data_IF_112034014821
#
_entry.id   IF_112034014821
#
_cell.length_a   1.000
_cell.length_b   1.000
_cell.length_c   1.000
_cell.angle_alpha   90.00
_cell.angle_beta   90.00
_cell.angle_gamma   90.00
#
_symmetry.space_group_name_H-M   'P 1'
#
loop_
_entity.id
_entity.type
_entity.pdbx_description
1 polymer ?
#
# COMPACT_ATOMS: atom_id res chain seq x y z
N UNK A 1 -25.60 7.99 -9.88
CA UNK A 1 -25.78 8.75 -8.36
C UNK A 1 -27.13 8.23 -7.81
N UNK A 2 -28.20 8.04 -8.54
CA UNK A 2 -29.01 6.96 -7.51
C UNK A 2 -29.00 6.00 -6.96
N UNK A 3 -28.13 5.04 -7.57
CA UNK A 3 -27.56 3.82 -7.37
C UNK A 3 -26.27 4.44 -6.12
N UNK A 4 -25.22 5.24 -5.99
CA UNK A 4 -24.45 5.49 -4.68
C UNK A 4 -25.96 6.25 -3.74
N UNK A 5 -26.42 6.68 -3.96
CA UNK A 5 -27.36 7.55 -2.83
C UNK A 5 -28.13 5.87 -2.24
N UNK A 6 -28.52 5.20 -2.60
CA UNK A 6 -29.44 4.10 -2.16
C UNK A 6 -27.95 3.11 -1.34
N UNK A 7 -27.00 3.02 -2.09
CA UNK A 7 -25.97 2.21 -1.25
C UNK A 7 -25.70 3.07 0.39
N UNK A 8 -25.20 4.34 0.56
CA UNK A 8 -24.84 4.84 1.08
C UNK A 8 -26.03 5.61 2.19
N UNK A 9 -27.40 5.17 1.87
CA UNK A 9 -28.42 5.86 2.53
C UNK A 9 -28.41 7.36 2.61
N UNK A 10 -27.85 7.81 1.57
CA UNK A 10 -27.91 9.55 1.85
C UNK A 10 -29.09 10.39 1.44
N UNK A 11 -28.55 11.70 2.23
CA UNK A 11 -29.81 12.58 1.91
C UNK A 11 -29.83 12.85 0.78
N UNK A 12 -31.22 14.06 -0.18
CA UNK A 12 -30.90 14.80 -0.92
C UNK A 12 -29.81 15.67 -1.10
N UNK A 13 -29.10 16.33 -0.26
CA UNK A 13 -28.72 17.04 0.16
C UNK A 13 -26.84 17.10 -0.57
N UNK A 14 -26.66 15.56 0.12
CA UNK A 14 -25.37 14.66 -0.17
C UNK A 14 -25.38 14.54 -1.72
N UNK A 15 -26.94 14.38 -2.25
CA UNK A 15 -26.93 13.56 -3.41
C UNK A 15 -26.39 14.77 -4.15
N UNK A 16 -26.58 15.96 -4.24
CA UNK A 16 -26.78 17.39 -4.47
C UNK A 16 -24.65 17.42 -4.93
N UNK A 17 -23.87 17.33 -3.64
CA UNK A 17 -22.84 17.50 -3.07
C UNK A 17 -22.30 16.52 -3.64
N UNK A 18 -22.30 15.30 -4.33
CA UNK A 18 -21.81 14.31 -4.80
C UNK A 18 -21.33 14.32 -6.42
N UNK A 19 -23.14 14.96 -6.69
CA UNK A 19 -23.17 15.21 -8.13
C UNK A 19 -22.52 16.67 -8.73
N UNK A 20 -21.82 17.48 -7.57
CA UNK A 20 -20.91 18.49 -7.91
C UNK A 20 -19.78 18.28 -8.14
N UNK A 21 -19.92 17.06 -6.94
CA UNK A 21 -17.65 16.71 -7.08
C UNK A 21 -17.49 15.87 -8.45
N UNK A 22 -18.46 14.80 -8.93
CA UNK A 22 -18.44 13.86 -9.76
C UNK A 22 -18.22 14.80 -11.33
N UNK A 23 -19.27 15.78 -11.15
CA UNK A 23 -19.11 17.08 -12.93
C UNK A 23 -17.75 17.71 -12.48
N UNK A 24 -16.99 18.20 -11.15
CA UNK A 24 -16.11 18.68 -11.44
C UNK A 24 -15.13 17.68 -11.71
N UNK A 25 -14.86 16.81 -11.57
CA UNK A 25 -14.03 15.83 -11.45
C UNK A 25 -13.77 15.37 -12.83
N UNK A 26 -15.13 15.52 -13.44
CA UNK A 26 -15.24 15.06 -15.11
C UNK A 26 -15.19 16.59 -16.60
N UNK A 27 -14.65 17.12 -15.26
CA UNK A 27 -13.91 18.76 -16.08
C UNK A 27 -13.01 18.68 -15.99
N UNK A 28 -12.38 18.33 -14.93
CA UNK A 28 -10.46 18.43 -14.64
C UNK A 28 -9.70 17.58 -14.63
N UNK A 29 -10.61 16.10 -15.09
CA UNK A 29 -9.53 14.85 -15.08
C UNK A 29 -9.56 14.47 -16.40
N UNK A 30 -9.21 13.53 -16.99
CA UNK A 30 -9.29 12.29 -17.92
C UNK A 30 -10.75 11.92 -17.43
N UNK A 31 -11.54 11.61 -16.90
CA UNK A 31 -12.32 10.61 -16.78
C UNK A 31 -13.66 11.62 -17.03
N UNK A 32 -14.62 11.28 -17.36
CA UNK A 32 -16.37 11.72 -17.60
C UNK A 32 -16.78 11.90 -15.85
N UNK A 33 -17.37 12.95 -15.83
CA UNK A 33 -18.64 12.92 -14.91
C UNK A 33 -19.29 11.47 -14.49
N UNK A 34 -19.66 10.92 -15.18
CA UNK A 34 -20.15 9.27 -15.30
C UNK A 34 -19.20 8.49 -14.08
N UNK A 35 -18.05 8.69 -14.62
CA UNK A 35 -16.94 7.36 -14.48
C UNK A 35 -16.57 7.83 -13.38
N UNK A 36 -16.61 8.98 -12.63
CA UNK A 36 -16.74 9.38 -11.54
C UNK A 36 -17.65 9.33 -10.54
N UNK A 37 -19.02 9.49 -10.84
CA UNK A 37 -19.76 8.86 -10.33
C UNK A 37 -19.83 6.97 -10.21
N UNK A 38 -19.23 6.80 -10.84
CA UNK A 38 -19.11 5.00 -10.68
C UNK A 38 -17.85 4.66 -9.78
N UNK A 39 -16.84 5.56 -9.98
CA UNK A 39 -15.90 5.71 -8.29
C UNK A 39 -16.34 6.16 -7.29
N UNK A 40 -17.39 6.75 -7.44
CA UNK A 40 -18.29 7.17 -5.96
C UNK A 40 -18.87 5.91 -5.63
N UNK A 41 -19.51 5.25 -6.54
CA UNK A 41 -20.05 4.01 -6.19
C UNK A 41 -19.09 3.21 -5.68
N UNK A 42 -18.37 2.66 -5.89
CA UNK A 42 -16.81 1.53 -5.50
C UNK A 42 -16.93 2.22 -4.41
N UNK A 43 -16.59 3.68 -3.51
CA UNK A 43 -16.03 3.64 -2.65
C UNK A 43 -17.53 3.85 -1.83
N UNK A 44 -18.90 3.96 -1.49
CA UNK A 44 -20.03 3.88 -0.92
C UNK A 44 -20.17 1.98 -0.77
N UNK A 45 -19.52 1.36 -2.08
CA UNK A 45 -19.48 -0.17 -1.83
C UNK A 45 -19.16 -0.51 -0.82
N UNK A 46 -17.56 -0.21 -0.22
CA UNK A 46 -16.58 -0.39 0.49
C UNK A 46 -17.00 0.47 2.05
N UNK A 47 -17.74 1.10 1.73
CA UNK A 47 -18.46 1.69 3.12
C UNK A 47 -18.32 2.75 3.74
N UNK A 48 -17.88 3.88 2.74
CA UNK A 48 -17.38 5.54 2.81
C UNK A 48 -19.01 5.70 2.68
N UNK A 49 -18.91 6.84 3.61
CA UNK A 49 -19.90 8.18 3.66
C UNK A 49 -19.75 8.74 2.10
N UNK A 50 -20.65 9.10 1.95
CA UNK A 50 -20.82 10.80 1.16
C UNK A 50 -19.75 11.68 1.41
N UNK A 51 -19.40 12.08 2.63
CA UNK A 51 -18.38 12.88 2.53
C UNK A 51 -17.17 12.62 2.46
N UNK A 52 -16.94 11.43 3.05
CA UNK A 52 -15.64 10.68 3.29
C UNK A 52 -15.22 10.07 1.23
N UNK A 53 -16.17 9.96 0.62
CA UNK A 53 -16.17 9.54 -0.64
C UNK A 53 -16.02 10.63 -1.77
N UNK A 54 -16.20 11.68 -1.46
CA UNK A 54 -16.24 13.04 -1.88
C UNK A 54 -15.07 13.62 -2.29
N UNK A 55 -14.48 13.15 -0.25
CA UNK A 55 -13.18 13.94 -0.45
C UNK A 55 -11.96 12.94 -1.15
N UNK A 56 -11.96 11.81 -0.94
CA UNK A 56 -10.81 11.19 -1.17
C UNK A 56 -11.26 10.69 -2.98
N UNK A 57 -11.77 11.20 -3.79
CA UNK A 57 -12.61 10.74 -5.17
C UNK A 57 -11.42 11.05 -5.91
N UNK A 58 -11.09 12.66 -5.92
CA UNK A 58 -10.06 13.32 -6.40
C UNK A 58 -8.91 12.79 -6.54
N UNK A 59 -8.31 11.97 -5.36
CA UNK A 59 -6.86 11.11 -5.28
C UNK A 59 -7.17 9.58 -6.09
N UNK A 60 -7.97 8.95 -5.72
CA UNK A 60 -8.38 7.90 -6.72
C UNK A 60 -8.19 7.69 -8.05
N UNK A 61 -8.85 9.03 -8.63
CA UNK A 61 -8.73 9.28 -9.93
C UNK A 61 -7.77 9.68 -10.53
N UNK A 62 -7.14 10.24 -9.73
CA UNK A 62 -5.27 10.73 -9.89
C UNK A 62 -4.55 9.22 -9.86
N UNK A 63 -4.18 8.33 -8.78
CA UNK A 63 -4.58 7.26 -8.95
C UNK A 63 -4.29 6.54 -9.98
N UNK A 64 -6.05 6.36 -10.65
CA UNK A 64 -6.37 5.60 -11.71
C UNK A 64 -5.51 5.99 -13.33
N UNK A 65 -5.52 7.43 -12.85
CA UNK A 65 -4.83 8.17 -14.13
C UNK A 65 -3.27 8.18 -14.16
N UNK A 66 -2.77 7.67 -12.96
CA UNK A 66 -1.43 7.45 -13.24
C UNK A 66 -0.73 6.25 -13.39
N UNK A 67 -1.67 5.15 -12.45
CA UNK A 67 -1.58 3.63 -12.85
C UNK A 67 -1.46 3.43 -14.45
N UNK A 68 -2.55 3.54 -14.98
CA UNK A 68 -3.52 3.27 -16.23
C UNK A 68 -4.22 2.25 -15.84
N UNK A 69 -5.03 2.23 -14.87
CA UNK A 69 -5.85 1.75 -14.18
C UNK A 69 -7.01 2.16 -14.57
N UNK A 70 -8.18 0.86 -14.40
CA UNK A 70 -9.57 0.85 -14.23
C UNK A 70 -10.05 2.06 -12.40
N UNK A 71 -11.14 2.27 -13.08
CA UNK A 71 -12.05 2.94 -11.66
C UNK A 71 -11.66 2.14 -10.40
N UNK A 72 -12.64 0.82 -11.09
CA UNK A 72 -12.95 0.10 -10.08
C UNK A 72 -11.89 -0.34 -9.47
N UNK A 73 -10.79 -1.15 -9.87
CA UNK A 73 -9.56 -1.70 -9.40
C UNK A 73 -8.85 -0.62 -7.96
N UNK A 74 -8.82 0.85 -8.97
CA UNK A 74 -8.26 1.95 -8.27
C UNK A 74 -8.60 2.14 -6.65
N UNK A 75 -10.29 2.05 -6.61
CA UNK A 75 -11.10 2.36 -5.93
C UNK A 75 -11.12 1.14 -4.60
N UNK A 76 -10.84 -0.14 -5.06
CA UNK A 76 -10.37 -1.01 -4.29
C UNK A 76 -9.08 -1.05 -4.05
N UNK A 77 -8.28 -1.00 -4.62
CA UNK A 77 -6.64 -0.81 -4.09
C UNK A 77 -6.61 0.30 -2.93
N UNK A 78 -7.66 1.05 -2.88
CA UNK A 78 -6.83 2.16 -2.06
C UNK A 78 -8.21 2.33 -0.68
N UNK A 79 -9.16 1.74 -0.66
CA UNK A 79 -10.24 1.35 0.36
C UNK A 79 -9.39 -0.23 1.24
N UNK A 80 -8.98 -0.70 0.34
CA UNK A 80 -8.51 -2.09 0.70
C UNK A 80 -6.96 -1.74 1.59
N UNK A 81 -6.09 -1.03 0.63
CA UNK A 81 -4.50 -0.48 1.38
C UNK A 81 -5.09 0.43 2.39
N UNK A 82 -5.57 1.33 2.65
CA UNK A 82 -6.05 2.29 4.00
C UNK A 82 -6.34 1.29 5.04
N UNK A 83 -7.36 0.29 5.40
CA UNK A 83 -7.86 -0.55 5.69
C UNK A 83 -6.58 -1.76 6.68
N UNK A 84 -6.05 -2.18 5.49
CA UNK A 84 -5.05 -3.38 5.88
C UNK A 84 -3.63 -2.56 6.54
N UNK A 85 -3.45 -1.34 6.00
CA UNK A 85 -2.55 -0.55 6.74
C UNK A 85 -2.78 -0.12 7.78
N UNK A 86 -4.01 -0.12 8.55
CA UNK A 86 -4.58 1.08 9.03
C UNK A 86 -4.41 2.58 9.23
N UNK A 87 -4.25 3.13 8.07
CA UNK A 87 -4.71 4.22 8.00
C UNK A 87 -5.93 4.86 7.75
N UNK A 88 -5.78 5.94 8.04
CA UNK A 88 -7.16 6.68 7.99
C UNK A 88 -6.75 7.44 6.81
N UNK A 89 -8.38 6.74 5.99
CA UNK A 89 -8.29 7.09 4.70
C UNK A 89 -9.04 8.56 4.17
N UNK A 90 -8.27 9.66 4.11
CA UNK A 90 -8.49 10.77 3.78
C UNK A 90 -7.77 11.51 2.83
N UNK A 91 -8.38 12.12 2.41
CA UNK A 91 -7.61 13.39 0.78
C UNK A 91 -6.09 13.18 1.14
N UNK A 92 -5.24 13.68 2.25
CA UNK A 92 -3.81 13.27 2.64
C UNK A 92 -3.51 12.34 2.38
N UNK A 93 -3.46 11.24 3.29
CA UNK A 93 -3.46 10.17 3.37
C UNK A 93 -3.31 9.25 1.78
N UNK A 94 -4.59 9.51 1.08
CA UNK A 94 -4.55 8.78 -0.09
C UNK A 94 -3.90 9.75 -1.26
N UNK A 95 -3.63 10.92 -1.18
CA UNK A 95 -2.50 11.65 -1.62
C UNK A 95 -1.40 11.23 -1.91
N UNK A 96 -0.78 10.90 -0.65
CA UNK A 96 0.55 10.71 0.09
C UNK A 96 1.04 9.20 -0.54
N UNK A 97 -0.04 8.71 0.15
CA UNK A 97 0.00 6.65 -0.62
C UNK A 97 0.55 6.60 -2.38
N UNK A 98 -0.55 7.37 -2.91
CA UNK A 98 -0.70 7.07 -4.40
C UNK A 98 0.27 7.91 -5.11
N UNK A 99 0.95 9.13 -4.08
CA UNK A 99 2.43 9.56 -4.83
C UNK A 99 3.34 8.71 -4.43
N UNK A 100 3.26 7.85 -3.36
CA UNK A 100 4.86 7.07 -2.84
C UNK A 100 4.68 5.63 -3.78
N UNK A 101 3.51 5.64 -4.56
CA UNK A 101 3.40 4.16 -5.61
C UNK A 101 3.77 4.76 -6.44
N UNK A 102 3.71 5.94 -7.37
CA UNK A 102 4.10 6.40 -8.69
C UNK A 102 5.77 6.49 -8.05
N UNK A 103 6.01 7.07 -7.34
CA UNK A 103 7.76 7.41 -7.37
C UNK A 103 8.20 6.00 -7.59
N UNK A 104 7.79 4.93 -6.64
CA UNK A 104 8.50 3.63 -6.13
C UNK A 104 8.17 2.85 -7.79
N UNK A 105 7.45 2.94 -8.82
CA UNK A 105 6.98 2.71 -9.56
C UNK A 105 7.89 3.08 -10.76
N UNK A 106 8.32 4.71 -10.84
CA UNK A 106 9.09 5.55 -11.47
C UNK A 106 10.56 5.39 -11.34
N UNK A 107 11.22 4.72 -10.44
CA UNK A 107 12.21 4.12 -10.28
C UNK A 107 13.21 2.11 -9.69
N UNK A 108 11.40 1.79 -10.14
CA UNK A 108 11.48 0.12 -10.06
C UNK A 108 11.07 -0.16 -11.39
N UNK A 109 11.49 -1.65 -11.76
CA UNK A 109 10.75 -2.69 -12.62
C UNK A 109 9.63 -2.93 -12.81
N UNK A 110 8.66 -2.14 -12.07
CA UNK A 110 7.14 -1.97 -11.72
C UNK A 110 6.37 -1.11 -12.12
N UNK A 111 4.86 -1.59 -12.52
CA UNK A 111 4.52 -0.25 -12.30
C UNK A 111 3.39 -0.40 -11.03
N UNK A 112 2.27 0.99 -10.80
CA UNK A 112 1.51 1.19 -9.91
C UNK A 112 0.83 0.06 -9.38
N UNK A 113 -0.25 -0.94 -10.75
CA UNK A 113 -0.67 -1.23 -10.57
C UNK A 113 -0.30 -2.97 -9.87
N UNK A 114 0.78 -3.05 -10.48
CA UNK A 114 2.05 -4.65 -9.56
C UNK A 114 2.34 -4.30 -8.22
N UNK A 115 2.60 -2.71 -7.93
CA UNK A 115 3.28 -2.39 -6.46
C UNK A 115 1.41 -2.25 -5.76
N UNK A 116 0.81 -1.84 -6.10
CA UNK A 116 -0.82 -2.14 -5.16
C UNK A 116 -1.15 -3.48 -4.73
N UNK A 117 -0.99 -3.90 -6.10
CA UNK A 117 -1.19 -5.77 -5.58
C UNK A 117 -0.19 -6.44 -4.63
N UNK A 118 0.89 -5.81 -4.81
CA UNK A 118 2.12 -6.56 -3.64
C UNK A 118 1.52 -6.16 -2.60
N UNK A 119 1.44 -4.75 -2.15
CA UNK A 119 1.00 -3.99 -0.93
C UNK A 119 -0.32 -4.90 -0.59
N UNK A 120 -1.34 -5.39 -1.33
CA UNK A 120 -2.28 -5.67 -0.81
C UNK A 120 -2.20 -6.87 0.00
N UNK A 121 -1.02 -8.13 -0.91
CA UNK A 121 -0.80 -9.29 -0.58
C UNK A 121 0.48 -9.37 0.79
N UNK A 122 0.63 -7.93 1.21
CA UNK A 122 1.73 -8.11 2.63
C UNK A 122 0.55 -7.76 3.57
N UNK A 123 -0.19 -6.79 2.89
CA UNK A 123 -1.37 -6.40 4.30
C UNK A 123 -1.24 -6.28 5.52
N UNK A 124 -1.73 -6.56 6.14
CA UNK A 124 -1.22 -5.74 7.59
C UNK A 124 -0.51 -6.19 8.18
N UNK A 125 0.95 -7.09 7.69
CA UNK A 125 2.03 -7.76 8.16
C UNK A 125 2.69 -6.50 7.88
N UNK A 126 2.53 -5.23 7.47
CA UNK A 126 3.48 -3.92 7.06
C UNK A 126 2.91 -2.84 7.83
N UNK A 127 1.87 -3.07 8.66
CA UNK A 127 1.98 -2.35 9.77
C UNK A 127 2.79 -1.63 10.93
N UNK A 128 3.95 -2.91 11.28
CA UNK A 128 4.29 -2.44 11.94
C UNK A 128 5.87 -1.91 11.26
N UNK A 129 6.17 -1.77 9.95
CA UNK A 129 7.48 -1.21 9.05
C UNK A 129 7.25 0.28 9.71
N UNK A 130 8.87 0.36 10.56
CA UNK A 130 8.99 1.53 10.80
C UNK A 130 9.20 3.25 9.94
N UNK A 131 9.12 2.97 9.04
CA UNK A 131 8.43 3.92 8.22
C UNK A 131 7.13 4.10 7.19
N UNK A 132 6.52 3.25 7.28
CA UNK A 132 5.53 2.82 7.04
C UNK A 132 5.23 2.40 5.76
N UNK A 133 4.87 3.16 4.91
CA UNK A 133 4.01 3.22 3.28
C UNK A 133 5.53 3.28 2.55
N UNK A 134 6.90 4.36 3.29
CA UNK A 134 7.63 4.63 2.44
C UNK A 134 8.38 3.20 2.48
N UNK A 135 8.89 2.78 3.48
CA UNK A 135 9.26 1.37 3.49
C UNK A 135 9.12 0.68 2.78
N UNK A 136 7.77 0.10 3.13
CA UNK A 136 6.91 -0.54 2.20
C UNK A 136 7.25 -0.92 0.56
N UNK A 137 6.94 0.27 0.17
CA UNK A 137 6.89 0.84 -1.28
C UNK A 137 8.11 1.04 -1.62
N UNK A 138 9.12 0.77 -0.56
CA UNK A 138 11.16 0.93 -1.36
C UNK A 138 11.48 -0.84 -1.69
N UNK A 139 10.91 -1.32 -0.56
CA UNK A 139 11.26 -2.88 -0.32
C UNK A 139 10.38 -3.54 -1.53
N UNK A 140 9.66 -3.22 -1.69
CA UNK A 140 8.91 -4.03 -2.65
C UNK A 140 9.25 -3.78 -4.29
N UNK A 141 9.32 -2.32 -4.36
CA UNK A 141 10.47 -1.59 -5.60
C UNK A 141 11.95 -2.31 -5.68
N UNK A 142 12.46 -2.87 -4.54
CA UNK A 142 13.99 -3.22 -4.52
C UNK A 142 13.53 -5.07 -5.12
N UNK A 143 12.80 -5.20 -4.52
CA UNK A 143 11.96 -6.88 -4.95
C UNK A 143 11.82 -6.87 -6.51
N UNK A 144 10.69 -5.85 -6.92
CA UNK A 144 10.37 -5.81 -8.41
C UNK A 144 11.83 -5.63 -9.12
N UNK A 145 12.90 -4.75 -9.66
CA UNK A 145 13.92 -4.99 -10.10
C UNK A 145 14.79 -6.37 -10.23
N UNK A 146 14.55 -7.33 -8.94
CA UNK A 146 15.21 -8.56 -9.17
C UNK A 146 13.91 -9.91 -9.69
N UNK A 147 13.07 -8.68 -10.20
CA UNK A 147 12.01 -9.60 -11.11
C UNK A 147 10.36 -10.24 -10.18
N UNK A 148 10.75 -10.00 -8.91
CA UNK A 148 9.19 -10.55 -7.84
C UNK A 148 8.29 -8.78 -8.01
N UNK A 149 7.19 -9.24 -8.58
CA UNK A 149 6.34 -8.23 -9.11
C UNK A 149 4.94 -8.86 -8.48
N UNK A 150 4.08 -7.74 -8.15
CA UNK A 150 2.45 -7.95 -7.90
C UNK A 150 2.48 -8.93 -6.59
N UNK A 151 1.89 -10.03 -6.67
CA UNK A 151 1.65 -10.79 -5.39
C UNK A 151 2.84 -11.39 -5.31
N UNK A 152 3.51 -12.18 -5.98
CA UNK A 152 4.50 -12.66 -5.65
C UNK A 152 5.84 -11.68 -4.72
N UNK A 153 5.94 -10.88 -5.28
CA UNK A 153 6.62 -9.96 -4.39
C UNK A 153 6.52 -9.28 -2.87
N UNK A 154 4.84 -9.32 -2.82
CA UNK A 154 3.76 -9.00 -1.93
C UNK A 154 4.24 -10.53 -0.98
N UNK A 155 4.23 -11.45 -1.44
CA UNK A 155 4.38 -12.70 -0.64
C UNK A 155 5.82 -13.15 -0.09
N UNK A 156 6.96 -12.97 -1.13
CA UNK A 156 8.39 -12.98 -0.24
C UNK A 156 8.26 -11.75 0.37
N UNK A 157 8.17 -10.47 0.61
CA UNK A 157 7.83 -9.47 1.58
C UNK A 157 7.63 -9.37 2.60
N UNK A 158 6.24 -10.45 2.73
CA UNK A 158 5.42 -10.52 3.84
C UNK A 158 6.34 -11.94 4.46
N UNK A 159 6.73 -12.72 3.71
CA UNK A 159 7.45 -14.10 4.43
C UNK A 159 8.34 -13.18 5.61
N UNK A 160 9.27 -12.12 4.55
CA UNK A 160 10.33 -11.94 5.28
C UNK A 160 10.30 -11.00 6.18
N UNK A 161 8.79 -10.32 6.71
CA UNK A 161 8.66 -9.52 7.80
C UNK A 161 8.51 -10.29 8.81
N UNK A 162 7.43 -11.44 8.50
CA UNK A 162 6.77 -12.23 9.23
C UNK A 162 8.28 -13.24 9.70
N UNK A 163 9.32 -13.92 9.25
CA UNK A 163 10.11 -14.23 9.61
C UNK A 163 11.18 -13.60 10.71
N UNK A 164 11.05 -12.20 10.24
CA UNK A 164 11.90 -11.32 11.23
C UNK A 164 11.42 -11.20 12.56
N UNK A 165 9.81 -11.00 12.51
CA UNK A 165 8.82 -10.79 13.76
C UNK A 165 9.20 -12.30 14.64
N UNK A 166 9.01 -13.57 13.88
CA UNK A 166 8.58 -14.63 14.69
C UNK A 166 9.92 -15.48 13.73
N UNK A 167 10.59 -15.40 14.02
CA UNK A 167 11.55 -16.62 13.96
C UNK A 167 11.64 -18.20 14.30
N UNK A 168 11.91 -18.93 13.87
CA UNK A 168 11.85 -19.91 14.09
C UNK A 168 12.93 -20.21 15.81
N UNK A 169 12.82 -21.23 16.46
CA UNK A 169 14.13 -21.63 17.70
C UNK A 169 15.25 -21.53 16.79
N UNK A 170 15.59 -22.53 15.88
CA UNK A 170 16.82 -22.54 14.97
C UNK A 170 17.65 -21.17 14.49
N UNK A 171 16.37 -21.00 13.77
CA UNK A 171 16.80 -19.01 13.28
C UNK A 171 16.82 -17.90 14.26
N UNK A 172 16.27 -17.93 15.74
CA UNK A 172 16.18 -17.19 16.67
C UNK A 172 17.95 -17.30 17.41
N UNK A 173 18.18 -18.38 17.45
CA UNK A 173 19.64 -18.65 17.82
C UNK A 173 20.81 -17.84 16.96
N UNK A 174 20.89 -18.39 15.74
CA UNK A 174 21.46 -17.57 14.69
C UNK A 174 21.35 -16.16 14.82
N UNK A 175 20.30 -15.93 14.82
CA UNK A 175 20.14 -14.18 14.71
C UNK A 175 20.92 -13.73 16.20
N UNK A 176 21.04 -14.17 17.54
CA UNK A 176 21.42 -13.36 18.64
C UNK A 176 22.72 -14.45 18.16
N UNK A 177 23.07 -15.39 18.05
CA UNK A 177 25.14 -15.81 17.56
C UNK A 177 25.38 -14.72 16.49
N UNK A 178 24.92 -14.14 15.77
CA UNK A 178 25.06 -13.06 14.77
C UNK A 178 25.16 -11.66 15.63
N UNK A 179 24.21 -11.63 16.39
CA UNK A 179 23.99 -10.08 17.11
C UNK A 179 22.88 -9.45 16.47
N UNK A 180 22.23 -10.11 15.22
CA UNK A 180 21.39 -9.37 15.09
C UNK A 180 19.69 -9.34 15.89
N UNK A 181 19.72 -7.78 15.62
CA UNK A 181 18.31 -6.99 16.55
C UNK A 181 17.59 -6.35 15.66
N UNK A 182 16.13 -7.06 16.15
CA UNK A 182 15.34 -6.98 15.02
C UNK A 182 14.49 -5.82 15.35
N UNK A 183 14.42 -5.87 16.63
CA UNK A 183 13.53 -4.58 17.66
C UNK A 183 14.65 -4.14 18.08
N UNK A 184 13.67 -2.81 19.11
CA UNK A 184 14.60 -1.57 19.21
C UNK A 184 14.30 -1.52 21.08
N UNK A 185 15.18 -0.81 21.45
CA UNK A 185 15.41 -1.23 22.85
C UNK A 185 13.33 -0.72 23.36
N UNK A 186 12.63 0.13 22.65
CA UNK A 186 11.16 0.14 23.04
C UNK A 186 9.91 -0.84 23.03
N UNK A 187 10.38 -1.76 21.78
CA UNK A 187 10.06 -2.79 21.21
C UNK A 187 9.62 -2.68 19.78
N UNK A 188 9.85 -1.30 19.03
CA UNK A 188 9.45 -1.46 17.82
C UNK A 188 9.92 -1.97 16.61
N UNK A 189 10.09 -2.52 15.88
CA UNK A 189 10.43 -3.30 14.68
C UNK A 189 11.30 -2.22 14.00
N UNK A 190 12.47 -2.55 13.90
CA UNK A 190 14.02 -1.74 13.42
C UNK A 190 13.70 -1.32 11.78
N UNK A 191 14.10 -0.47 11.45
CA UNK A 191 13.81 -0.03 9.62
C UNK A 191 14.61 -1.70 9.68
N UNK A 192 13.76 -2.18 8.28
CA UNK A 192 14.51 -3.03 7.04
C UNK A 192 15.45 -2.84 6.83
N UNK A 193 16.01 -1.94 6.42
CA UNK A 193 17.17 -1.47 5.97
C UNK A 193 18.13 -1.56 6.64
N UNK A 194 18.39 -0.96 8.03
CA UNK A 194 19.37 -1.13 9.63
C UNK A 194 19.51 -2.64 9.30
N UNK A 195 18.35 -3.47 9.65
CA UNK A 195 18.41 -5.04 9.86
C UNK A 195 19.35 -5.68 8.66
N UNK A 196 18.66 -5.64 7.63
CA UNK A 196 19.76 -5.84 6.16
C UNK A 196 21.08 -5.73 6.20
N UNK A 197 21.39 -4.33 6.56
CA UNK A 197 22.64 -3.99 6.66
C UNK A 197 23.17 -4.81 8.16
N UNK A 198 22.75 -4.85 9.09
CA UNK A 198 23.32 -5.34 10.14
C UNK A 198 23.79 -6.78 9.39
N UNK A 199 22.29 -8.00 9.41
CA UNK A 199 22.81 -9.13 9.13
C UNK A 199 23.69 -9.14 7.92
N UNK A 200 23.97 -8.22 6.63
CA UNK A 200 24.71 -8.21 5.88
C UNK A 200 26.31 -7.99 6.57
N UNK A 201 26.61 -7.58 7.07
CA UNK A 201 28.03 -7.18 7.85
C UNK A 201 28.06 -8.10 8.92
N UNK A 202 27.43 -8.87 9.20
CA UNK A 202 27.68 -9.81 10.13
C UNK A 202 27.77 -10.98 9.33
N UNK A 203 27.30 -10.96 8.44
CA UNK A 203 27.43 -12.35 7.42
C UNK A 203 29.07 -12.07 6.53
N UNK A 204 29.29 -10.82 6.36
CA UNK A 204 30.44 -10.42 5.39
C UNK A 204 31.96 -11.32 5.19
N UNK A 205 32.09 -11.72 6.77
CA UNK A 205 33.49 -12.52 6.82
C UNK A 205 33.12 -14.28 7.31
N UNK A 206 31.73 -14.90 6.67
CA UNK A 206 31.01 -15.90 6.53
C UNK A 206 31.47 -16.48 5.53
N UNK A 207 32.05 -18.11 5.09
CA UNK A 207 32.10 -18.74 3.91
C UNK A 207 30.79 -18.42 3.65
N UNK A 208 30.80 -18.92 2.27
CA UNK A 208 29.27 -19.35 1.39
C UNK A 208 28.58 -20.57 2.20
N UNK A 209 29.19 -21.67 2.39
CA UNK A 209 28.08 -22.69 3.29
C UNK A 209 28.03 -22.22 4.60
N UNK A 210 28.51 -21.33 4.80
CA UNK A 210 28.22 -20.81 6.02
C UNK A 210 26.69 -19.83 6.45
N UNK A 211 26.71 -19.13 4.99
CA UNK A 211 25.67 -18.49 4.50
C UNK A 211 24.57 -18.85 4.00
N UNK A 212 24.70 -20.44 3.69
CA UNK A 212 23.82 -21.33 3.28
C UNK A 212 22.76 -22.19 4.24
N UNK A 213 23.65 -22.01 5.63
CA UNK A 213 23.39 -22.50 6.47
C UNK A 213 21.97 -22.15 7.46
#
# INVERSE_FOLDING_TARGET
LSQVAATMGTTVDQIDSLTKVAKEMGSTTKFTATQAADALNYLALAGYDADKAAEVLPSVLNLAAAGGMDLAYASDLVTDAMASLNIEANKQNVDEFGNKLAMAASKANANVAQLGEAILTVGGTATNLKEGTTELTTALGLLANVGLKGAEGGTHLRNIILSLQSPTKDASKVMQELGLEVYDAQGNMRGLDDILTDLNDAMSGMTQGGKDS
#
